data_IF_202928472865
#
_entry.id   IF_202928472865
#
_cell.length_a   1.000
_cell.length_b   1.000
_cell.length_c   1.000
_cell.angle_alpha   90.00
_cell.angle_beta   90.00
_cell.angle_gamma   90.00
#
_symmetry.space_group_name_H-M   'P 1'
#
loop_
_entity.id
_entity.type
_entity.pdbx_description
1 polymer ?
#
# COMPACT_ATOMS: atom_id res chain seq x y z
N UNK A 1 -38.31 -33.71 -24.37
CA UNK A 1 -39.01 -33.04 -24.11
C UNK A 1 -38.21 -31.16 -24.79
N UNK A 2 -38.49 -30.99 -25.72
CA UNK A 2 -39.30 -30.72 -26.75
C UNK A 2 -38.25 -30.84 -28.16
N UNK A 3 -38.56 -31.08 -29.45
CA UNK A 3 -38.65 -30.64 -30.48
C UNK A 3 -38.59 -29.18 -31.12
N UNK A 4 -37.93 -28.91 -32.11
CA UNK A 4 -38.51 -29.20 -33.34
C UNK A 4 -38.38 -27.06 -33.94
N UNK A 5 -37.62 -27.07 -35.07
CA UNK A 5 -37.86 -26.23 -35.97
C UNK A 5 -37.07 -26.48 -37.19
N UNK A 6 -37.37 -27.45 -38.23
CA UNK A 6 -37.08 -26.97 -39.54
C UNK A 6 -38.38 -26.30 -40.32
N UNK A 7 -37.88 -24.80 -41.03
CA UNK A 7 -38.94 -23.97 -41.27
C UNK A 7 -38.45 -23.65 -42.99
N UNK A 8 -38.86 -24.46 -43.62
CA UNK A 8 -39.08 -24.38 -45.19
C UNK A 8 -39.71 -22.74 -45.38
N UNK A 9 -38.93 -21.93 -45.71
CA UNK A 9 -39.84 -20.80 -46.71
C UNK A 9 -39.79 -21.03 -48.45
N UNK A 10 -40.20 -22.25 -48.85
CA UNK A 10 -41.03 -22.27 -50.07
C UNK A 10 -41.82 -21.20 -50.44
N UNK A 11 -41.42 -19.98 -51.80
CA UNK A 11 -42.46 -18.94 -51.59
C UNK A 11 -41.84 -19.14 -53.43
N UNK A 12 -43.39 -18.15 -53.74
CA UNK A 12 -43.31 -19.07 -55.52
C UNK A 12 -43.03 -18.23 -56.75
N UNK A 13 -43.02 -18.82 -57.47
CA UNK A 13 -42.68 -18.35 -59.00
C UNK A 13 -43.83 -17.35 -59.47
N UNK A 14 -43.58 -16.15 -59.69
CA UNK A 14 -43.97 -15.12 -60.37
C UNK A 14 -43.91 -15.43 -61.78
N UNK A 15 -44.83 -15.95 -62.30
CA UNK A 15 -44.71 -16.19 -64.06
C UNK A 15 -45.25 -14.38 -63.95
N UNK A 16 -44.88 -13.91 -65.01
CA UNK A 16 -44.70 -12.48 -65.94
C UNK A 16 -44.50 -13.13 -67.60
N UNK A 17 -45.57 -13.19 -68.30
CA UNK A 17 -46.56 -13.15 -69.55
C UNK A 17 -45.45 -12.36 -70.28
N UNK A 18 -44.49 -12.48 -71.41
CA UNK A 18 -44.13 -10.98 -72.23
C UNK A 18 -45.30 -11.29 -73.52
N UNK A 19 -45.67 -9.68 -73.57
CA UNK A 19 -46.55 -9.32 -74.83
C UNK A 19 -45.46 -9.77 -76.19
N UNK A 20 -46.66 -10.41 -77.03
CA UNK A 20 -45.86 -10.80 -78.31
C UNK A 20 -45.93 -9.20 -79.41
N UNK A 21 -44.72 -8.62 -79.33
CA UNK A 21 -44.38 -7.45 -80.33
C UNK A 21 -43.73 -8.25 -81.31
N UNK A 22 -43.51 -8.42 -82.03
CA UNK A 22 -43.27 -8.92 -83.43
C UNK A 22 -42.56 -7.97 -84.31
N UNK A 23 -40.78 -7.88 -84.10
CA UNK A 23 -40.23 -6.84 -83.83
C UNK A 23 -39.00 -8.15 -84.68
N UNK A 24 -39.09 -7.63 -86.03
CA UNK A 24 -38.05 -8.75 -86.93
C UNK A 24 -36.59 -8.67 -86.71
N UNK A 25 -35.75 -9.97 -85.88
CA UNK A 25 -34.78 -10.00 -85.42
C UNK A 25 -33.66 -9.23 -86.74
N UNK A 26 -33.16 -8.03 -85.76
CA UNK A 26 -32.26 -7.36 -85.76
C UNK A 26 -31.34 -7.90 -85.48
N UNK A 27 -30.74 -8.67 -86.65
CA UNK A 27 -29.36 -9.39 -86.08
C UNK A 27 -28.06 -8.69 -85.52
N UNK A 28 -27.87 -8.96 -84.22
CA UNK A 28 -26.60 -8.23 -83.70
C UNK A 28 -25.90 -9.61 -83.80
N UNK A 29 -24.89 -8.91 -84.92
CA UNK A 29 -23.76 -8.83 -84.99
C UNK A 29 -22.89 -9.70 -83.74
N UNK A 30 -22.45 -10.63 -83.73
CA UNK A 30 -21.92 -10.95 -82.06
C UNK A 30 -20.15 -11.04 -82.44
N UNK A 31 -19.45 -9.84 -81.73
CA UNK A 31 -18.08 -9.89 -82.15
C UNK A 31 -17.29 -10.74 -81.12
N UNK A 32 -16.08 -11.23 -81.87
CA UNK A 32 -14.83 -12.33 -81.17
C UNK A 32 -14.39 -11.09 -79.88
N UNK A 33 -14.01 -11.80 -78.61
CA UNK A 33 -13.47 -11.17 -77.73
C UNK A 33 -12.32 -10.90 -77.91
N UNK A 34 -11.26 -11.61 -78.72
CA UNK A 34 -9.95 -11.91 -78.99
C UNK A 34 -9.62 -11.18 -80.27
N UNK A 35 -10.33 -11.29 -81.26
CA UNK A 35 -10.24 -10.10 -82.53
C UNK A 35 -11.06 -9.18 -82.66
N UNK A 36 -11.30 -8.48 -83.74
CA UNK A 36 -12.29 -7.95 -84.60
C UNK A 36 -13.04 -8.69 -85.23
N UNK A 37 -13.38 -9.59 -84.98
CA UNK A 37 -14.23 -10.33 -86.11
C UNK A 37 -15.48 -10.63 -85.82
N UNK A 38 -16.62 -10.24 -86.24
CA UNK A 38 -17.94 -10.47 -85.90
C UNK A 38 -18.59 -11.39 -86.61
N UNK A 39 -19.36 -11.87 -86.57
CA UNK A 39 -20.36 -13.17 -87.22
C UNK A 39 -22.12 -13.25 -86.31
N UNK A 40 -22.36 -13.50 -87.42
CA UNK A 40 -23.85 -13.81 -87.63
C UNK A 40 -24.83 -14.20 -86.89
N UNK A 41 -23.76 -15.60 -86.26
CA UNK A 41 -24.55 -17.02 -86.02
C UNK A 41 -23.53 -17.10 -84.65
N UNK A 42 -24.19 -17.48 -83.28
CA UNK A 42 -23.29 -18.01 -82.43
C UNK A 42 -22.11 -19.30 -82.49
N UNK A 43 -22.65 -20.16 -83.78
CA UNK A 43 -22.28 -21.61 -83.65
C UNK A 43 -20.71 -20.85 -84.91
N UNK A 44 -20.96 -19.76 -85.15
CA UNK A 44 -19.73 -19.42 -86.30
C UNK A 44 -18.67 -19.03 -85.06
N UNK A 45 -18.97 -18.25 -84.50
CA UNK A 45 -18.19 -17.61 -83.24
C UNK A 45 -17.59 -18.62 -82.77
N UNK A 46 -18.12 -19.38 -82.09
CA UNK A 46 -18.36 -20.66 -80.90
C UNK A 46 -17.07 -21.73 -81.68
N UNK A 47 -17.01 -21.54 -83.18
CA UNK A 47 -15.86 -22.63 -84.28
C UNK A 47 -14.62 -21.62 -84.25
N UNK A 48 -15.01 -20.04 -84.68
CA UNK A 48 -14.17 -19.53 -85.02
C UNK A 48 -13.22 -19.29 -83.34
N UNK A 49 -13.84 -19.03 -82.30
CA UNK A 49 -12.93 -18.90 -81.22
C UNK A 49 -12.31 -20.69 -80.29
N UNK A 50 -12.86 -21.54 -81.29
CA UNK A 50 -12.03 -22.78 -80.59
C UNK A 50 -11.02 -23.08 -81.44
N UNK A 51 -11.00 -22.66 -82.89
CA UNK A 51 -10.18 -22.84 -83.67
C UNK A 51 -8.72 -22.20 -83.61
N UNK A 52 -8.97 -20.63 -83.81
CA UNK A 52 -8.33 -19.75 -83.78
C UNK A 52 -8.03 -19.00 -82.08
N UNK A 53 -8.46 -19.45 -81.43
CA UNK A 53 -8.26 -18.70 -79.79
C UNK A 53 -8.39 -19.59 -79.06
N UNK A 54 -8.37 -21.10 -79.54
CA UNK A 54 -8.38 -22.21 -78.09
C UNK A 54 -7.31 -22.16 -76.99
N UNK A 55 -6.27 -21.67 -77.05
CA UNK A 55 -4.99 -21.48 -76.82
C UNK A 55 -5.80 -20.13 -75.51
N UNK A 56 -5.88 -19.03 -76.49
CA UNK A 56 -6.05 -18.04 -75.69
C UNK A 56 -8.00 -18.08 -74.48
N UNK A 57 -8.64 -18.75 -75.16
CA UNK A 57 -9.74 -19.30 -74.25
C UNK A 57 -9.28 -20.54 -72.88
N UNK A 58 -8.21 -21.10 -73.14
CA UNK A 58 -7.79 -22.05 -72.48
C UNK A 58 -7.30 -20.93 -70.88
N UNK A 59 -6.41 -19.75 -71.61
CA UNK A 59 -5.64 -19.21 -70.63
C UNK A 59 -6.45 -18.17 -69.75
N UNK A 60 -7.75 -17.39 -70.75
CA UNK A 60 -9.14 -16.96 -69.99
C UNK A 60 -9.72 -17.53 -68.60
N UNK A 61 -9.36 -18.97 -69.01
CA UNK A 61 -11.06 -19.69 -68.15
C UNK A 61 -9.88 -20.08 -66.66
N UNK A 62 -8.15 -20.20 -67.25
CA UNK A 62 -7.29 -20.59 -66.37
C UNK A 62 -7.36 -19.28 -64.85
N UNK A 63 -6.91 -18.08 -65.75
CA UNK A 63 -7.07 -16.60 -64.81
C UNK A 63 -7.83 -16.58 -63.95
N UNK A 64 -9.26 -16.92 -64.58
CA UNK A 64 -10.48 -16.67 -63.57
C UNK A 64 -10.74 -17.53 -62.65
N UNK A 65 -9.88 -18.92 -63.01
CA UNK A 65 -10.69 -19.96 -61.71
C UNK A 65 -8.96 -19.63 -60.53
N UNK A 66 -7.70 -19.17 -61.27
CA UNK A 66 -7.14 -19.01 -59.60
C UNK A 66 -7.20 -17.13 -59.56
N UNK A 67 -8.12 -15.95 -60.08
CA UNK A 67 -8.85 -15.29 -59.37
C UNK A 67 -9.75 -15.83 -58.17
N UNK A 68 -10.35 -16.62 -58.85
CA UNK A 68 -11.15 -17.31 -57.66
C UNK A 68 -10.74 -18.18 -56.44
N UNK A 69 -9.89 -18.65 -56.65
CA UNK A 69 -8.93 -19.18 -55.60
C UNK A 69 -8.25 -18.33 -55.24
N UNK A 70 -7.98 -17.47 -55.26
CA UNK A 70 -7.31 -16.26 -54.47
C UNK A 70 -8.25 -15.30 -53.62
N UNK A 71 -9.02 -15.19 -54.47
CA UNK A 71 -10.69 -14.11 -53.57
C UNK A 71 -10.91 -15.24 -52.15
N UNK A 72 -11.11 -16.61 -52.50
CA UNK A 72 -11.32 -17.15 -51.39
C UNK A 72 -9.98 -17.62 -50.17
N UNK A 73 -8.94 -17.41 -50.78
CA UNK A 73 -7.81 -17.59 -50.26
C UNK A 73 -7.75 -16.26 -49.38
N UNK A 74 -8.18 -15.09 -49.91
CA UNK A 74 -8.04 -14.01 -49.06
C UNK A 74 -9.04 -13.81 -48.17
N UNK A 75 -10.41 -14.37 -48.33
CA UNK A 75 -11.79 -14.20 -47.76
C UNK A 75 -11.31 -15.40 -46.11
N UNK A 76 -10.83 -16.52 -46.50
CA UNK A 76 -10.04 -17.01 -45.30
C UNK A 76 -9.10 -16.58 -44.66
N UNK A 77 -7.96 -16.14 -45.14
CA UNK A 77 -7.29 -14.96 -43.98
C UNK A 77 -8.01 -13.83 -43.58
N UNK A 78 -8.70 -13.34 -44.57
CA UNK A 78 -9.37 -11.88 -43.36
C UNK A 78 -10.14 -12.86 -42.30
N UNK A 79 -11.37 -13.54 -42.60
CA UNK A 79 -12.13 -14.30 -41.38
C UNK A 79 -10.43 -14.93 -40.18
N UNK A 80 -9.16 -15.79 -40.57
CA UNK A 80 -8.66 -16.16 -39.65
C UNK A 80 -7.65 -14.55 -38.91
N UNK A 81 -7.84 -13.88 -39.29
CA UNK A 81 -7.26 -12.46 -38.89
C UNK A 81 -7.99 -11.80 -38.35
N UNK A 82 -9.77 -12.30 -38.24
CA UNK A 82 -10.41 -11.24 -37.94
C UNK A 82 -10.99 -12.61 -36.13
N UNK A 83 -10.76 -13.43 -36.37
CA UNK A 83 -10.60 -14.67 -35.32
C UNK A 83 -9.78 -14.44 -34.26
N UNK A 84 -8.10 -14.25 -35.14
CA UNK A 84 -6.92 -14.38 -34.43
C UNK A 84 -7.16 -12.51 -33.73
N UNK A 85 -7.64 -11.48 -34.01
CA UNK A 85 -7.92 -9.94 -33.45
C UNK A 85 -8.73 -10.37 -32.22
N UNK A 86 -9.59 -11.21 -32.09
CA UNK A 86 -11.55 -11.67 -31.51
C UNK A 86 -9.97 -12.29 -30.14
N UNK A 87 -9.75 -13.04 -30.62
CA UNK A 87 -8.78 -14.06 -29.72
C UNK A 87 -7.73 -13.00 -28.65
N UNK A 88 -6.97 -12.19 -29.23
CA UNK A 88 -6.12 -11.53 -28.58
C UNK A 88 -6.97 -10.36 -27.95
N UNK A 89 -8.18 -9.61 -28.01
CA UNK A 89 -8.85 -8.85 -27.59
C UNK A 89 -9.66 -9.63 -26.08
N UNK A 90 -10.27 -10.79 -25.87
CA UNK A 90 -10.26 -11.72 -25.23
C UNK A 90 -8.92 -12.04 -23.98
N UNK A 91 -8.01 -11.87 -24.59
CA UNK A 91 -6.75 -12.23 -23.68
C UNK A 91 -6.49 -10.85 -23.10
N UNK A 92 -6.34 -9.74 -23.79
CA UNK A 92 -5.96 -8.86 -23.02
C UNK A 92 -7.36 -8.19 -22.00
N UNK A 93 -8.64 -8.39 -22.11
CA UNK A 93 -9.40 -8.22 -21.51
C UNK A 93 -9.40 -9.35 -20.23
N UNK A 94 -8.89 -10.43 -20.32
CA UNK A 94 -8.86 -11.42 -19.08
C UNK A 94 -7.37 -10.37 -18.18
N UNK A 95 -6.46 -10.40 -19.00
CA UNK A 95 -5.00 -9.83 -18.20
C UNK A 95 -5.58 -8.38 -17.38
N UNK A 96 -6.04 -8.00 -18.23
CA UNK A 96 -6.55 -6.99 -17.18
C UNK A 96 -7.45 -6.73 -15.83
N UNK A 97 -8.35 -7.62 -16.28
CA UNK A 97 -9.14 -8.24 -15.25
C UNK A 97 -8.38 -8.60 -14.02
N UNK A 98 -7.58 -9.99 -14.30
CA UNK A 98 -6.25 -10.62 -13.68
C UNK A 98 -5.51 -9.25 -12.68
N UNK A 99 -4.88 -8.84 -13.41
CA UNK A 99 -3.83 -7.16 -12.93
C UNK A 99 -5.39 -6.19 -11.91
N UNK A 100 -6.34 -6.07 -12.26
CA UNK A 100 -7.34 -5.17 -11.55
C UNK A 100 -7.37 -6.01 -9.89
N UNK A 101 -8.02 -7.70 -9.99
CA UNK A 101 -8.00 -8.23 -8.94
C UNK A 101 -6.73 -8.58 -8.24
N UNK A 102 -5.38 -8.69 -8.68
CA UNK A 102 -4.13 -8.70 -7.69
C UNK A 102 -3.94 -7.35 -7.12
N UNK A 103 -3.98 -5.75 -8.11
CA UNK A 103 -3.91 -4.87 -7.32
C UNK A 103 -5.12 -4.97 -6.36
N UNK A 104 -6.09 -4.89 -6.17
CA UNK A 104 -7.22 -4.68 -5.15
C UNK A 104 -6.97 -5.19 -3.76
N UNK A 105 -5.91 -6.78 -4.15
CA UNK A 105 -5.74 -7.44 -3.47
C UNK A 105 -4.50 -6.94 -2.57
N UNK A 106 -3.82 -6.68 -3.21
CA UNK A 106 -2.35 -5.58 -2.98
C UNK A 106 -2.58 -4.55 -1.92
N UNK A 107 -4.11 -3.88 -2.45
CA UNK A 107 -4.11 -2.46 -1.78
C UNK A 107 -4.94 -2.58 -0.56
N UNK A 108 -6.00 -4.20 -0.44
CA UNK A 108 -6.18 -4.78 0.98
C UNK A 108 -5.51 -4.74 1.81
N UNK A 109 -4.34 -5.92 1.26
CA UNK A 109 -3.25 -5.57 2.45
C UNK A 109 -1.99 -4.58 2.57
N UNK A 110 -2.51 -3.75 1.68
CA UNK A 110 -1.72 -2.48 2.25
C UNK A 110 -2.60 -1.73 3.87
N UNK A 111 -3.67 -2.26 3.21
CA UNK A 111 -4.51 -0.77 3.93
C UNK A 111 -4.77 -1.65 5.50
N UNK A 112 -4.35 -2.98 5.70
CA UNK A 112 -4.21 -4.10 6.29
C UNK A 112 -2.61 -3.83 7.54
N UNK A 113 -1.65 -3.82 6.88
CA UNK A 113 -0.38 -3.37 7.16
C UNK A 113 -0.88 -1.92 7.96
N UNK A 114 -1.41 -0.66 6.88
CA UNK A 114 -1.42 0.71 7.65
C UNK A 114 -1.69 0.38 9.27
N UNK A 115 -2.87 -0.35 9.20
CA UNK A 115 -4.11 -0.33 10.64
C UNK A 115 -3.61 -0.88 11.57
N UNK A 116 -2.54 -1.90 10.90
CA UNK A 116 -1.90 -2.74 12.22
C UNK A 116 -0.29 -1.50 12.62
N UNK A 117 -0.14 -0.62 12.03
CA UNK A 117 0.99 0.06 12.16
C UNK A 117 0.76 1.23 13.10
N UNK A 118 -0.59 1.71 12.77
CA UNK A 118 -1.04 2.22 13.72
C UNK A 118 -1.52 1.94 14.86
N UNK A 119 -2.18 0.76 15.07
CA UNK A 119 -2.34 -0.22 16.38
C UNK A 119 -1.07 0.39 17.22
N UNK A 120 -0.01 -0.09 16.47
CA UNK A 120 1.64 -0.37 17.41
C UNK A 120 2.15 0.85 17.71
N UNK A 121 1.73 1.76 17.00
CA UNK A 121 2.07 3.24 17.09
C UNK A 121 1.17 3.95 18.38
N UNK A 122 -0.05 3.31 18.54
CA UNK A 122 -0.66 3.75 19.53
C UNK A 122 -0.35 2.85 20.84
N UNK A 123 0.30 1.80 20.95
CA UNK A 123 0.67 0.92 21.88
C UNK A 123 1.53 1.53 22.51
N UNK A 124 2.74 1.84 21.25
CA UNK A 124 3.98 3.04 21.68
C UNK A 124 4.12 3.96 22.67
N UNK A 125 2.88 4.47 21.96
CA UNK A 125 2.82 6.07 22.91
C UNK A 125 1.94 5.97 24.49
N UNK A 126 1.31 5.04 24.28
CA UNK A 126 0.66 4.56 25.59
C UNK A 126 1.69 4.20 26.78
N UNK A 127 2.78 2.78 26.15
CA UNK A 127 4.00 2.31 26.95
C UNK A 127 4.90 4.13 27.05
N UNK A 128 5.26 4.86 26.18
CA UNK A 128 5.84 5.92 26.68
C UNK A 128 5.32 6.63 27.80
N UNK A 129 4.32 7.00 27.75
CA UNK A 129 3.22 7.46 28.91
C UNK A 129 3.73 6.90 30.16
N UNK A 130 3.37 5.63 30.10
CA UNK A 130 3.28 4.81 31.21
C UNK A 130 4.70 4.72 31.33
N UNK A 131 5.57 4.95 31.03
CA UNK A 131 7.25 5.04 31.37
C UNK A 131 7.15 6.46 32.42
N UNK A 132 6.80 7.20 31.13
CA UNK A 132 7.19 8.24 31.91
C UNK A 132 6.35 8.75 33.46
N UNK A 133 5.08 8.56 33.54
CA UNK A 133 4.58 8.03 34.86
C UNK A 133 5.05 7.30 35.74
N UNK A 134 6.11 5.96 35.46
CA UNK A 134 6.84 5.62 36.52
C UNK A 134 7.95 6.09 36.57
N UNK A 135 8.36 6.75 36.02
CA UNK A 135 9.90 7.67 36.08
C UNK A 135 9.29 9.06 36.86
N UNK A 136 8.07 9.41 36.95
CA UNK A 136 8.14 10.49 37.93
C UNK A 136 7.44 9.92 39.02
N UNK A 137 6.81 9.10 39.35
CA UNK A 137 6.90 8.21 40.66
C UNK A 137 7.93 7.87 41.36
N UNK A 138 9.24 7.17 40.82
CA UNK A 138 10.41 6.94 41.02
C UNK A 138 10.95 8.02 41.61
N UNK A 139 10.88 9.33 40.87
CA UNK A 139 11.53 10.50 41.07
C UNK A 139 11.28 10.73 42.62
N UNK A 140 9.84 11.23 42.65
CA UNK A 140 8.85 11.58 44.06
C UNK A 140 9.12 10.47 45.13
N UNK A 141 9.70 9.01 44.68
CA UNK A 141 10.00 8.17 45.65
C UNK A 141 11.21 8.63 46.03
N UNK A 142 11.96 8.71 45.20
CA UNK A 142 13.44 9.43 46.20
C UNK A 142 13.83 10.60 46.14
N UNK A 143 13.15 11.28 46.26
CA UNK A 143 13.06 12.69 46.61
C UNK A 143 12.41 12.86 48.38
N UNK A 144 11.58 11.96 48.48
CA UNK A 144 10.76 11.36 50.03
C UNK A 144 11.74 10.74 50.68
N UNK A 145 12.11 10.24 50.10
CA UNK A 145 13.31 9.38 50.87
C UNK A 145 14.37 9.71 51.53
N UNK A 146 15.01 10.42 50.56
CA UNK A 146 16.08 11.68 51.09
C UNK A 146 15.66 12.64 52.03
N UNK A 147 14.48 13.38 51.92
CA UNK A 147 13.73 14.39 53.06
C UNK A 147 13.55 13.44 54.22
N UNK A 148 13.36 12.40 54.12
CA UNK A 148 12.63 11.52 55.72
C UNK A 148 14.29 10.94 55.72
N UNK A 149 15.21 10.89 55.05
CA UNK A 149 16.63 10.84 55.68
C UNK A 149 17.32 11.96 56.61
N UNK A 150 17.11 13.05 55.60
CA UNK A 150 17.56 14.87 56.23
C UNK A 150 17.12 14.75 57.50
N UNK A 151 15.40 14.59 57.37
CA UNK A 151 15.27 14.82 58.78
C UNK A 151 15.04 13.72 60.03
N UNK A 152 15.61 12.62 59.57
CA UNK A 152 16.22 11.86 60.89
C UNK A 152 17.34 12.04 61.33
N UNK A 153 18.29 12.64 60.24
CA UNK A 153 19.88 13.25 60.69
C UNK A 153 19.85 14.85 61.59
N UNK A 154 18.50 15.24 61.34
CA UNK A 154 18.21 16.76 61.76
C UNK A 154 17.78 16.30 63.31
N UNK A 155 16.63 15.32 63.67
CA UNK A 155 16.41 15.24 64.91
C UNK A 155 17.27 14.92 65.92
N UNK A 156 18.20 13.68 65.35
CA UNK A 156 19.39 13.02 65.87
C UNK A 156 20.26 14.23 66.30
N UNK A 157 20.86 14.79 65.08
CA UNK A 157 21.59 16.40 65.51
C UNK A 157 20.97 17.29 66.89
N UNK A 158 19.50 17.51 66.62
CA UNK A 158 18.79 18.03 68.18
C UNK A 158 19.00 17.50 69.16
N UNK A 159 19.10 16.29 69.49
CA UNK A 159 19.13 15.48 70.25
C UNK A 159 20.46 15.30 71.18
N UNK A 160 21.53 15.61 70.49
CA UNK A 160 22.62 15.63 71.10
C UNK A 160 22.99 17.20 70.88
N UNK A 161 22.61 18.21 70.03
CA UNK A 161 22.69 19.00 70.86
C UNK A 161 22.10 19.79 72.24
N UNK A 162 20.75 19.23 72.43
CA UNK A 162 20.30 19.23 73.76
C UNK A 162 20.95 18.54 74.80
N UNK A 163 21.47 17.16 74.56
CA UNK A 163 22.45 17.13 75.59
C UNK A 163 23.98 17.38 75.58
N UNK A 164 24.38 18.08 74.84
CA UNK A 164 25.46 19.11 75.14
C UNK A 164 25.41 20.10 75.69
N UNK A 165 23.88 20.97 75.81
CA UNK A 165 23.49 22.02 76.02
C UNK A 165 23.17 21.64 78.09
N UNK A 166 22.93 20.41 78.23
CA UNK A 166 22.54 20.38 79.36
C UNK A 166 23.74 19.80 79.92
N UNK A 167 25.04 19.25 79.99
CA UNK A 167 26.45 19.46 80.30
C UNK A 167 27.03 20.36 80.36
N UNK A 168 27.13 21.45 79.37
CA UNK A 168 27.26 23.02 79.17
C UNK A 168 26.88 23.62 81.06
N UNK A 169 25.30 23.55 80.77
CA UNK A 169 24.84 24.17 81.82
C UNK A 169 25.38 23.43 83.20
N UNK A 170 25.76 22.24 83.15
CA UNK A 170 25.69 21.29 84.24
C UNK A 170 27.09 21.42 84.96
N UNK A 171 28.71 21.58 83.60
CA UNK A 171 29.86 22.23 83.97
C UNK A 171 30.18 23.68 84.35
N UNK A 172 28.88 24.67 83.95
CA UNK A 172 28.76 25.98 84.33
C UNK A 172 28.23 26.32 85.94
N UNK A 173 27.72 25.23 86.21
CA UNK A 173 27.40 25.27 87.65
C UNK A 173 28.04 24.82 88.32
N UNK A 174 29.19 23.84 88.32
CA UNK A 174 30.31 23.17 88.78
C UNK A 174 31.16 24.08 88.76
N UNK A 175 31.57 24.62 87.53
CA UNK A 175 32.81 25.89 87.74
C UNK A 175 32.18 26.77 88.59
N UNK A 176 30.97 27.84 88.96
CA UNK A 176 30.53 28.54 89.94
C UNK A 176 30.50 28.03 91.21
N UNK A 177 30.52 26.96 91.75
CA UNK A 177 30.57 26.42 92.90
C UNK A 177 31.91 26.54 93.63
N UNK A 178 33.23 26.12 92.31
CA UNK A 178 34.29 25.72 92.55
C UNK A 178 34.68 27.17 92.81
N UNK A 179 34.61 28.12 91.80
CA UNK A 179 35.23 29.09 91.88
C UNK A 179 34.65 29.92 93.70
N UNK A 180 33.26 29.45 93.72
CA UNK A 180 33.03 30.19 95.45
C UNK A 180 33.65 29.01 96.54
N UNK A 181 34.24 28.46 96.32
CA UNK A 181 35.25 27.17 97.12
C UNK A 181 36.27 28.43 97.36
N UNK A 182 36.96 28.29 95.98
CA UNK A 182 38.30 28.77 95.84
C UNK A 182 38.39 30.16 96.59
N UNK A 183 37.43 30.66 96.92
CA UNK A 183 36.83 32.24 97.63
C UNK A 183 37.03 31.47 98.52
N UNK A 184 36.58 31.27 99.00
CA UNK A 184 36.62 31.03 100.62
C UNK A 184 38.07 30.30 101.43
N UNK A 185 38.53 29.75 100.33
CA UNK A 185 40.38 29.10 100.55
C UNK A 185 40.63 30.24 100.88
N UNK A 186 40.75 31.04 99.51
CA UNK A 186 41.26 32.70 99.13
C UNK A 186 41.67 33.26 100.73
N UNK A 187 40.48 33.11 100.89
CA UNK A 187 39.95 34.30 102.47
C UNK A 187 40.73 33.65 103.62
N UNK A 188 40.66 32.46 104.04
CA UNK A 188 40.91 31.57 105.05
C UNK A 188 42.69 31.90 104.91
N UNK A 189 43.36 31.68 103.58
CA UNK A 189 44.54 31.70 103.74
C UNK A 189 45.07 32.98 103.92
N UNK A 190 44.34 34.15 103.75
CA UNK A 190 44.64 35.46 104.04
C UNK A 190 44.74 35.54 105.31
N UNK A 191 43.48 35.89 106.13
CA UNK A 191 43.54 35.38 107.58
C UNK A 191 44.75 34.59 108.38
N UNK A 192 44.95 33.27 108.00
CA UNK A 192 46.18 32.79 108.11
C UNK A 192 47.35 33.60 108.56
N UNK A 193 47.50 33.62 107.44
CA UNK A 193 48.92 34.94 106.44
C UNK A 193 48.89 36.10 107.73
N UNK A 194 47.58 36.68 108.10
CA UNK A 194 47.48 37.85 108.80
C UNK A 194 47.53 37.72 110.09
N UNK A 195 47.08 36.23 111.03
CA UNK A 195 47.29 36.13 112.11
C UNK A 195 49.29 35.50 112.34
N UNK A 196 49.81 34.93 110.87
CA UNK A 196 51.42 34.47 111.19
C UNK A 196 52.14 35.53 111.25
N UNK A 197 51.45 36.96 110.84
CA UNK A 197 52.57 38.10 110.71
C UNK A 197 51.89 38.47 111.97
N UNK A 198 50.34 38.97 112.62
CA UNK A 198 50.54 39.41 113.83
C UNK A 198 51.24 38.39 115.12
N UNK A 199 51.95 37.18 115.01
CA UNK A 199 53.00 36.73 115.40
C UNK A 199 54.03 37.12 115.74
N UNK A 200 54.34 36.75 114.49
CA UNK A 200 56.08 37.27 114.15
C UNK A 200 56.76 38.54 114.98
N UNK A 201 55.67 39.47 115.10
CA UNK A 201 55.53 40.74 115.79
C UNK A 201 55.87 40.90 117.32
N UNK A 202 55.30 39.90 118.04
CA UNK A 202 55.57 39.50 119.27
C UNK A 202 56.75 39.29 119.94
#
# INVERSE_FOLDING_TARGET
>A
MLQSAWNYIFAPRTQSSPGSASKKPTRTLLECDFCDKTYAWWEDLDMHINSKHSEEKADRTQREIYEFMEEAARKQRMKEAAAKEESVKEAVVKEEHDQHTTQNRVQQNIDATVRETEKLEAMKMGMSKEMDEQMEKFDRLVKKAERDHIRREMESLQREKDQIDFLMRFHANAATALQSRLGKINEERRRLEERKRSMDQV
#
